data_IF_759539027470
#
_entry.id   IF_759539027470
#
_cell.length_a   1.000
_cell.length_b   1.000
_cell.length_c   1.000
_cell.angle_alpha   90.00
_cell.angle_beta   90.00
_cell.angle_gamma   90.00
#
_symmetry.space_group_name_H-M   'P 1'
#
loop_
_entity.id
_entity.type
_entity.pdbx_description
1 polymer ?
#
# COMPACT_ATOMS: atom_id res chain seq x y z
N UNK A 1 -28.08 -9.62 4.67
CA UNK A 1 -26.52 -9.51 3.86
C UNK A 1 -26.41 -9.32 2.64
N UNK A 2 -27.02 -9.69 1.86
CA UNK A 2 -27.00 -8.74 0.15
C UNK A 2 -27.54 -7.12 0.29
N UNK A 3 -28.67 -7.33 1.29
CA UNK A 3 -28.86 -5.64 1.48
C UNK A 3 -28.29 -4.57 2.57
N UNK A 4 -27.20 -5.45 2.89
CA UNK A 4 -26.26 -4.40 3.73
C UNK A 4 -24.98 -4.49 2.24
N UNK A 5 -24.56 -4.88 1.86
CA UNK A 5 -24.00 -4.80 0.40
C UNK A 5 -24.32 -3.75 -0.47
N UNK A 6 -25.96 -3.74 -0.82
CA UNK A 6 -26.44 -2.47 -1.19
C UNK A 6 -26.38 -0.79 -0.71
N UNK A 7 -26.92 -0.88 0.77
CA UNK A 7 -26.39 0.16 1.27
C UNK A 7 -25.29 0.27 1.68
N UNK A 8 -24.47 -0.42 1.58
CA UNK A 8 -22.66 -0.14 2.14
C UNK A 8 -22.21 0.12 3.09
N UNK A 9 -23.21 -0.63 4.00
CA UNK A 9 -22.60 -0.27 5.42
C UNK A 9 -21.43 -1.01 5.67
N UNK A 10 -21.78 -2.62 4.94
CA UNK A 10 -21.01 -3.31 4.85
C UNK A 10 -19.40 -2.55 4.88
N UNK A 11 -19.23 -2.01 3.66
CA UNK A 11 -17.63 -1.50 3.56
C UNK A 11 -17.38 -0.64 4.23
N UNK A 12 -18.15 0.21 5.07
CA UNK A 12 -17.78 0.87 6.09
C UNK A 12 -17.34 0.03 7.27
N UNK A 13 -17.75 -0.81 7.70
CA UNK A 13 -17.25 -2.20 8.32
C UNK A 13 -15.53 -2.33 8.15
N UNK A 14 -16.47 -2.74 7.26
CA UNK A 14 -14.74 -3.56 6.86
C UNK A 14 -13.50 -2.74 6.30
N UNK A 15 -13.64 -1.65 5.82
CA UNK A 15 -12.99 -0.44 5.57
C UNK A 15 -12.04 -0.11 6.94
N UNK A 16 -13.19 -0.08 7.71
CA UNK A 16 -12.38 0.13 9.20
C UNK A 16 -11.53 -1.01 9.83
N UNK A 17 -11.34 -1.77 9.31
CA UNK A 17 -11.40 -3.53 10.01
C UNK A 17 -10.43 -3.99 9.13
N UNK A 18 -10.25 -3.94 7.96
CA UNK A 18 -9.04 -3.85 6.88
C UNK A 18 -8.32 -3.03 6.32
N UNK A 19 -7.42 -2.51 7.18
CA UNK A 19 -6.48 -1.44 6.17
C UNK A 19 -5.97 -1.28 5.22
N UNK A 20 -5.72 -2.35 4.58
CA UNK A 20 -5.09 -2.55 3.57
C UNK A 20 -5.99 -2.13 1.80
N UNK A 21 -7.02 -2.27 2.40
CA UNK A 21 -8.36 -2.01 1.51
C UNK A 21 -9.20 -0.77 1.66
N UNK A 22 -8.79 0.11 2.74
CA UNK A 22 -9.28 1.10 3.08
C UNK A 22 -8.81 1.94 1.95
N UNK A 23 -8.26 2.90 1.04
CA UNK A 23 -8.15 3.53 0.41
C UNK A 23 -9.21 3.06 -0.67
N UNK A 24 -9.01 2.11 -1.73
CA UNK A 24 -9.74 1.77 -2.94
C UNK A 24 -11.09 1.50 -2.09
N UNK A 25 -11.72 1.47 -1.20
CA UNK A 25 -13.74 0.91 -0.80
C UNK A 25 -13.73 2.38 -0.39
N UNK A 26 -12.68 3.27 0.33
CA UNK A 26 -12.89 4.70 0.53
C UNK A 26 -13.54 5.53 -0.88
N UNK A 27 -12.64 5.42 -1.19
CA UNK A 27 -13.13 5.95 -2.81
C UNK A 27 -14.25 5.28 -3.67
N UNK A 28 -14.15 4.05 -4.14
CA UNK A 28 -15.27 3.45 -4.54
C UNK A 28 -16.22 3.20 -4.06
N UNK A 29 -16.54 3.58 -2.37
CA UNK A 29 -18.01 2.82 -1.99
C UNK A 29 -18.51 3.30 -1.24
N UNK A 30 -17.59 4.20 -0.32
CA UNK A 30 -17.90 5.65 0.77
C UNK A 30 -17.71 6.88 0.01
N UNK A 31 -16.97 7.11 -0.18
CA UNK A 31 -16.71 8.84 -0.99
C UNK A 31 -17.95 9.01 -1.77
N UNK A 32 -18.47 8.13 -2.76
CA UNK A 32 -19.69 8.14 -3.55
C UNK A 32 -20.48 8.35 -2.85
N UNK A 33 -21.43 7.59 -1.80
CA UNK A 33 -22.66 7.79 -0.74
C UNK A 33 -22.37 8.99 -0.44
N UNK A 34 -21.74 9.86 -0.12
CA UNK A 34 -21.55 11.09 0.73
C UNK A 34 -21.53 12.17 -0.38
N UNK A 35 -20.91 12.21 -1.03
CA UNK A 35 -20.55 13.42 -2.33
C UNK A 35 -20.51 13.40 -3.32
N UNK A 36 -21.42 12.06 -3.77
CA UNK A 36 -21.77 11.84 -5.22
C UNK A 36 -20.66 11.05 -6.14
N UNK A 37 -20.92 10.95 -7.37
CA UNK A 37 -19.88 10.50 -7.95
C UNK A 37 -18.85 10.80 -8.66
N UNK A 38 -17.92 10.86 -8.27
CA UNK A 38 -16.65 11.94 -8.52
C UNK A 38 -16.05 11.16 -9.99
N UNK A 39 -15.81 12.25 -10.96
CA UNK A 39 -15.19 11.79 -12.25
C UNK A 39 -14.00 10.82 -12.39
N UNK A 40 -12.98 12.04 -11.20
CA UNK A 40 -11.79 12.00 -11.54
C UNK A 40 -11.29 11.57 -9.95
N UNK A 41 -11.14 10.25 -9.68
CA UNK A 41 -10.51 9.59 -8.00
C UNK A 41 -9.20 9.81 -7.63
N UNK A 42 -8.78 10.10 -8.70
CA UNK A 42 -6.99 10.82 -8.57
C UNK A 42 -6.92 11.71 -7.71
N UNK A 43 -7.73 12.95 -8.44
CA UNK A 43 -7.70 14.55 -7.92
C UNK A 43 -9.21 14.57 -6.89
N UNK A 44 -9.63 13.72 -6.65
CA UNK A 44 -11.19 13.85 -5.55
C UNK A 44 -11.03 14.97 -4.65
N UNK A 45 -9.54 13.88 -4.14
CA UNK A 45 -9.06 14.43 -2.00
C UNK A 45 -9.03 15.48 -2.45
N UNK A 46 -8.73 16.75 -3.52
CA UNK A 46 -8.06 17.84 -3.46
C UNK A 46 -9.63 18.69 -3.12
N UNK A 47 -10.47 18.26 -3.56
CA UNK A 47 -11.79 19.23 -3.33
C UNK A 47 -11.89 18.89 -1.76
N UNK A 48 -11.92 17.53 -1.40
CA UNK A 48 -12.70 17.04 0.07
C UNK A 48 -11.76 17.56 0.79
N UNK A 49 -10.46 18.50 0.48
CA UNK A 49 -9.65 19.14 1.55
C UNK A 49 -10.12 20.64 1.59
N UNK A 50 -10.82 20.98 0.84
CA UNK A 50 -11.64 21.99 0.71
C UNK A 50 -12.97 22.31 1.80
N UNK A 51 -13.06 20.72 2.25
CA UNK A 51 -13.86 20.78 3.34
C UNK A 51 -13.63 20.74 4.71
N UNK A 52 -12.21 20.72 4.98
CA UNK A 52 -11.64 20.80 6.17
C UNK A 52 -11.86 21.88 6.98
N UNK A 53 -12.22 22.42 7.78
CA UNK A 53 -11.85 23.59 8.73
C UNK A 53 -10.75 24.21 8.70
N UNK A 54 -9.90 25.61 9.00
CA UNK A 54 -8.20 25.40 9.02
C UNK A 54 -8.17 25.07 9.91
N UNK A 55 -8.60 24.55 11.08
CA UNK A 55 -8.13 23.99 12.35
C UNK A 55 -7.63 22.21 11.96
N UNK A 56 -8.71 21.64 11.33
CA UNK A 56 -8.44 20.32 10.92
C UNK A 56 -7.39 20.08 9.96
N UNK A 57 -7.22 21.05 8.98
CA UNK A 57 -6.08 21.68 8.00
C UNK A 57 -4.66 21.59 9.00
N UNK A 58 -5.04 22.70 9.70
CA UNK A 58 -3.84 22.87 10.60
C UNK A 58 -3.01 21.17 11.24
N UNK A 59 -3.85 20.84 11.74
CA UNK A 59 -4.12 19.43 12.76
C UNK A 59 -3.47 18.45 11.56
N UNK A 60 -3.85 18.18 10.25
CA UNK A 60 -3.37 17.26 9.25
C UNK A 60 -2.06 17.44 9.11
N UNK A 61 -1.79 19.11 8.58
CA UNK A 61 -0.60 19.57 8.06
C UNK A 61 0.90 18.47 9.71
N UNK A 62 0.22 18.77 10.65
CA UNK A 62 1.04 18.73 11.65
C UNK A 62 1.35 17.01 11.74
N UNK A 63 0.06 16.17 11.28
CA UNK A 63 0.30 14.69 10.70
C UNK A 63 0.83 14.08 9.71
N UNK A 64 0.84 14.93 8.69
CA UNK A 64 1.51 14.95 7.36
C UNK A 64 3.37 14.96 7.35
N UNK A 65 3.76 16.56 8.98
CA UNK A 65 5.28 16.32 8.47
C UNK A 65 5.50 15.86 9.64
N UNK A 66 4.36 15.10 10.93
CA UNK A 66 4.98 13.94 11.39
C UNK A 66 5.60 12.42 11.07
N UNK A 67 4.64 12.21 10.02
CA UNK A 67 4.92 11.04 8.71
C UNK A 67 5.82 11.19 7.67
N UNK A 68 6.72 12.35 7.36
CA UNK A 68 7.24 12.51 6.70
C UNK A 68 8.61 12.31 7.13
N UNK A 69 8.62 13.34 8.70
CA UNK A 69 9.75 12.76 9.34
C UNK A 69 9.90 10.85 10.05
N UNK A 70 8.98 10.25 10.18
CA UNK A 70 8.73 9.13 10.47
C UNK A 70 9.71 8.22 9.17
N UNK A 71 9.28 8.76 8.26
CA UNK A 71 9.34 7.91 7.03
C UNK A 71 10.87 8.06 6.61
N UNK A 72 11.45 8.93 6.64
CA UNK A 72 12.71 9.21 6.93
C UNK A 72 13.96 7.95 7.61
N UNK A 73 13.27 7.64 8.98
CA UNK A 73 13.94 6.31 9.93
C UNK A 73 13.06 5.47 9.70
N UNK A 74 11.84 4.96 8.85
CA UNK A 74 11.31 3.60 8.86
C UNK A 74 11.92 2.77 7.82
N UNK A 75 12.49 1.51 8.41
CA UNK A 75 12.78 0.75 7.73
C UNK A 75 11.41 -0.19 7.28
N UNK A 76 11.51 0.27 5.51
CA UNK A 76 10.47 -0.59 5.15
C UNK A 76 10.72 -2.05 5.03
N UNK A 77 10.70 -2.72 5.75
CA UNK A 77 10.20 -4.19 5.94
C UNK A 77 9.37 -4.84 5.21
N UNK A 78 9.02 -5.27 3.83
CA UNK A 78 8.27 -6.07 3.85
C UNK A 78 8.07 -7.25 4.34
N UNK A 79 7.05 -8.15 4.75
CA UNK A 79 7.03 -9.41 5.57
C UNK A 79 6.60 -10.46 4.19
N UNK A 80 7.74 -10.87 3.67
CA UNK A 80 7.49 -12.36 2.73
C UNK A 80 6.30 -13.08 3.28
N UNK A 81 6.01 -13.52 2.14
CA UNK A 81 4.63 -14.56 2.08
C UNK A 81 5.76 -15.72 1.65
N UNK A 82 5.02 -17.12 2.11
CA UNK A 82 5.56 -18.30 1.87
C UNK A 82 6.50 -18.43 0.49
N UNK A 83 5.48 -18.09 -0.29
CA UNK A 83 6.19 -17.98 -2.21
C UNK A 83 7.26 -17.66 -2.58
N UNK A 84 6.94 -16.00 -2.07
CA UNK A 84 8.07 -15.13 -2.23
C UNK A 84 9.64 -15.53 -1.38
N UNK A 85 9.37 -15.88 -0.47
CA UNK A 85 10.64 -16.63 0.06
C UNK A 85 10.50 -18.07 -0.46
N UNK A 86 10.53 -18.67 -1.04
CA UNK A 86 10.86 -19.99 -1.76
C UNK A 86 11.74 -19.26 -2.95
N UNK A 87 10.96 -18.35 -3.44
CA UNK A 87 11.60 -17.74 -5.24
C UNK A 87 12.83 -17.31 -4.49
N UNK A 88 12.68 -16.42 -3.68
CA UNK A 88 14.69 -15.91 -3.03
C UNK A 88 15.31 -16.67 -2.88
N UNK A 89 14.99 -17.92 -2.51
CA UNK A 89 15.96 -19.14 -1.95
C UNK A 89 16.24 -19.49 -3.48
N UNK A 90 15.25 -19.89 -4.46
CA UNK A 90 15.77 -20.32 -5.52
C UNK A 90 16.89 -19.59 -6.62
N UNK A 91 16.41 -18.86 -6.31
CA UNK A 91 17.20 -17.53 -6.70
C UNK A 91 18.75 -17.34 -6.34
N UNK A 92 19.02 -17.62 -5.06
CA UNK A 92 19.69 -17.20 -4.31
C UNK A 92 20.38 -19.17 -4.62
N UNK A 93 20.20 -19.90 -4.93
CA UNK A 93 20.56 -21.16 -5.32
C UNK A 93 21.72 -21.11 -6.66
N UNK A 94 20.60 -20.58 -7.62
CA UNK A 94 20.64 -19.79 -8.92
C UNK A 94 22.24 -19.26 -9.30
N UNK A 95 22.18 -18.46 -8.32
CA UNK A 95 23.39 -17.19 -8.10
C UNK A 95 24.61 -18.07 -7.74
N UNK A 96 24.39 -18.82 -6.56
CA UNK A 96 25.77 -19.24 -6.16
C UNK A 96 26.06 -20.45 -7.21
N UNK A 97 25.36 -21.36 -8.01
CA UNK A 97 25.61 -22.99 -8.71
C UNK A 97 26.22 -21.88 -10.27
N UNK A 98 25.96 -20.21 -10.36
CA UNK A 98 26.37 -19.66 -11.67
C UNK A 98 27.68 -19.07 -11.36
N UNK A 99 28.34 -18.85 -9.90
CA UNK A 99 29.15 -18.34 -9.25
C UNK A 99 30.48 -19.23 -9.68
N UNK A 100 30.12 -20.75 -9.24
CA UNK A 100 30.66 -21.82 -8.98
C UNK A 100 30.88 -22.38 -10.37
N UNK A 101 30.58 -22.38 -10.89
CA UNK A 101 30.96 -22.46 -12.30
C UNK A 101 31.79 -21.67 -12.90
N UNK A 102 31.50 -20.53 -13.24
CA UNK A 102 32.36 -19.28 -13.57
C UNK A 102 33.92 -19.52 -12.79
N UNK A 103 33.39 -19.38 -11.59
CA UNK A 103 35.07 -19.63 -10.63
C UNK A 103 35.25 -21.27 -11.13
N UNK A 104 35.28 -22.25 -11.38
CA UNK A 104 35.61 -23.24 -12.20
C UNK A 104 36.02 -23.22 -13.51
N UNK A 105 35.52 -22.47 -14.40
CA UNK A 105 35.64 -22.02 -15.70
C UNK A 105 37.03 -22.11 -15.41
N UNK A 106 37.66 -20.32 -14.65
CA UNK A 106 38.31 -19.44 -14.73
C UNK A 106 39.53 -20.30 -14.58
N UNK A 107 39.53 -21.55 -13.51
CA UNK A 107 40.89 -22.49 -13.16
C UNK A 107 40.62 -23.39 -13.86
N UNK A 108 40.36 -24.13 -14.65
CA UNK A 108 40.64 -25.39 -15.85
C UNK A 108 41.09 -24.63 -16.87
N UNK A 109 41.09 -23.14 -17.42
CA UNK A 109 41.92 -22.18 -18.68
C UNK A 109 43.13 -22.23 -18.34
N UNK A 110 43.78 -22.39 -18.01
CA UNK A 110 45.82 -22.14 -17.81
C UNK A 110 46.15 -23.93 -18.00
#
# INVERSE_FOLDING_TARGET
MYESWESGDFWIVYAATHSFAFDEIYWQKIDPRFFGLTEDLEGAWKERLGLLDEKEREEMEILVARKLREMDTRTLSWDPDEYTLAFHKQLKSQEKAKVENSLKESVTGD
#
